data_IF_433192610187
#
_entry.id   IF_433192610187
#
_cell.length_a   1.000
_cell.length_b   1.000
_cell.length_c   1.000
_cell.angle_alpha   90.00
_cell.angle_beta   90.00
_cell.angle_gamma   90.00
#
_symmetry.space_group_name_H-M   'P 1'
#
loop_
_entity.id
_entity.type
_entity.pdbx_description
1 polymer ?
#
# COMPACT_ATOMS: atom_id res chain seq x y z
N UNK A 1 -15.69 0.32 -5.06
CA UNK A 1 -13.96 0.20 -4.47
C UNK A 1 -13.88 0.55 -3.32
N UNK A 2 -12.75 0.28 -2.45
CA UNK A 2 -12.42 0.31 -1.31
C UNK A 2 -11.34 1.22 -1.85
N UNK A 3 -10.65 2.62 -1.12
CA UNK A 3 -9.85 3.19 -1.32
C UNK A 3 -8.21 2.67 0.06
N UNK A 4 -7.17 2.55 0.16
CA UNK A 4 -6.02 2.73 0.42
C UNK A 4 -5.05 3.67 0.10
N UNK A 5 -5.14 4.66 0.82
CA UNK A 5 -3.51 5.16 1.33
C UNK A 5 -2.69 4.42 1.76
N UNK A 6 -1.48 4.30 0.94
CA UNK A 6 0.03 3.97 1.61
C UNK A 6 0.90 4.75 1.46
N UNK A 7 1.53 4.67 3.02
CA UNK A 7 2.66 6.30 2.61
C UNK A 7 3.96 5.34 2.79
N UNK A 8 5.11 5.92 1.46
CA UNK A 8 6.03 5.27 0.66
C UNK A 8 7.43 6.07 1.29
N UNK A 9 8.46 5.53 1.27
CA UNK A 9 9.49 6.60 1.48
C UNK A 9 10.19 6.26 0.56
N UNK A 10 11.33 7.38 0.12
CA UNK A 10 12.79 6.91 -1.10
C UNK A 10 13.93 6.83 0.27
N UNK A 11 14.50 5.40 -0.14
CA UNK A 11 15.80 5.43 1.59
C UNK A 11 16.81 6.03 0.76
N UNK A 12 16.89 6.73 -0.34
CA UNK A 12 18.22 7.57 -0.47
C UNK A 12 18.06 8.84 -0.19
N UNK A 13 16.79 9.44 -0.40
CA UNK A 13 16.26 10.85 0.20
C UNK A 13 15.85 11.11 1.52
N UNK A 14 15.54 10.25 1.86
CA UNK A 14 14.52 9.77 3.22
C UNK A 14 13.06 10.44 2.81
N UNK A 15 12.73 11.09 1.40
CA UNK A 15 11.25 11.58 1.28
C UNK A 15 10.03 10.38 1.29
N UNK A 16 9.39 11.11 1.92
CA UNK A 16 8.18 10.30 2.14
C UNK A 16 7.04 10.94 1.11
N UNK A 17 6.31 9.83 0.94
CA UNK A 17 5.17 10.26 -0.24
C UNK A 17 4.06 9.24 -0.02
N UNK A 18 2.72 9.81 -0.45
CA UNK A 18 1.32 8.81 0.06
C UNK A 18 0.98 8.66 -1.95
N UNK A 19 0.82 7.44 -1.57
CA UNK A 19 0.19 6.53 -2.99
C UNK A 19 -1.32 6.28 -2.66
N UNK A 20 -2.31 6.49 -3.39
CA UNK A 20 -3.74 6.09 -3.33
C UNK A 20 -4.15 4.67 -4.38
N UNK A 21 -4.37 3.17 -3.49
CA UNK A 21 -4.55 1.93 -4.27
C UNK A 21 -5.97 2.10 -4.41
N UNK A 22 -7.12 1.70 -5.05
CA UNK A 22 -8.10 1.26 -5.58
C UNK A 22 -8.41 -0.27 -5.37
N UNK A 23 -8.83 -0.62 -4.81
CA UNK A 23 -8.97 -2.23 -4.30
C UNK A 23 -10.43 -2.97 -4.40
N UNK A 24 -10.70 -3.73 -5.07
CA UNK A 24 -11.74 -4.03 -5.37
C UNK A 24 -12.12 -4.88 -4.21
N UNK A 25 -13.56 -5.34 -3.83
CA UNK A 25 -14.10 -6.62 -2.49
C UNK A 25 -13.70 -7.48 -2.43
N UNK A 26 -13.34 -8.13 -3.69
CA UNK A 26 -12.83 -9.58 -3.39
C UNK A 26 -10.85 -9.28 -3.24
N UNK A 27 -10.78 -8.28 -3.83
CA UNK A 27 -9.18 -8.39 -3.32
C UNK A 27 -9.12 -8.02 -1.90
N UNK A 28 -9.99 -6.87 -1.28
CA UNK A 28 -9.83 -6.84 -0.02
C UNK A 28 -10.10 -8.13 0.99
N UNK A 29 -11.32 -8.52 0.33
CA UNK A 29 -11.75 -9.85 1.07
C UNK A 29 -10.21 -10.95 1.18
N UNK A 30 -9.38 -11.07 0.14
CA UNK A 30 -8.42 -11.83 -0.14
C UNK A 30 -6.92 -11.37 0.86
N UNK A 31 -6.86 -10.08 1.05
CA UNK A 31 -5.90 -8.87 1.62
C UNK A 31 -6.63 -9.48 3.29
N UNK A 32 -7.35 -9.53 3.62
CA UNK A 32 -8.48 -9.31 5.15
C UNK A 32 -8.33 -10.80 5.31
N UNK A 33 -7.79 -12.17 4.67
CA UNK A 33 -7.58 -13.40 5.30
C UNK A 33 -5.94 -13.60 5.52
N UNK A 34 -5.22 -13.01 5.18
CA UNK A 34 -3.86 -12.65 5.11
C UNK A 34 -3.35 -12.47 6.76
N UNK A 35 -2.44 -13.09 7.36
CA UNK A 35 -1.61 -13.03 8.28
C UNK A 35 -1.09 -11.28 8.93
N UNK A 36 -0.82 -10.71 7.69
CA UNK A 36 -0.41 -9.65 7.19
C UNK A 36 -0.77 -8.69 6.34
N UNK A 37 -2.29 -8.65 6.57
CA UNK A 37 -2.94 -7.61 5.54
C UNK A 37 -2.54 -6.13 4.92
N UNK A 38 -2.38 -5.86 5.80
CA UNK A 38 -1.03 -4.41 4.76
C UNK A 38 -0.44 -4.42 3.84
N UNK A 39 0.60 -5.35 4.40
CA UNK A 39 1.69 -5.93 3.25
C UNK A 39 0.64 -6.34 1.99
N UNK A 40 -0.39 -7.14 2.32
CA UNK A 40 -1.45 -7.62 0.64
C UNK A 40 -1.74 -6.31 0.27
N UNK A 41 -2.25 -5.59 0.77
CA UNK A 41 -2.27 -4.41 0.36
C UNK A 41 -1.22 -3.12 -0.18
N UNK A 42 -0.26 -3.51 0.68
CA UNK A 42 0.59 -2.74 -0.50
C UNK A 42 1.43 -3.45 -1.39
N UNK A 43 1.14 -4.99 -1.31
CA UNK A 43 1.61 -5.75 -2.83
C UNK A 43 0.82 -5.30 -4.03
N UNK A 44 -0.23 -4.77 -3.54
CA UNK A 44 -1.56 -4.64 -4.44
C UNK A 44 -1.10 -3.14 -4.95
N UNK A 45 -0.63 -2.35 -4.61
CA UNK A 45 0.13 -0.96 -5.15
C UNK A 45 1.38 -0.65 -5.50
N UNK A 46 2.06 -2.03 -5.75
CA UNK A 46 3.39 -1.60 -6.17
C UNK A 46 3.62 -1.18 -7.60
N UNK A 47 2.82 -1.62 -8.24
CA UNK A 47 2.65 -1.24 -9.82
C UNK A 47 2.47 0.86 -9.89
N UNK A 48 1.85 1.06 -8.70
CA UNK A 48 1.68 2.49 -8.54
C UNK A 48 2.63 3.50 -7.79
N UNK A 49 3.26 2.11 -6.93
CA UNK A 49 4.69 2.96 -6.56
C UNK A 49 5.70 3.71 -7.21
N UNK A 50 5.97 4.69 -7.41
CA UNK A 50 7.37 4.92 -7.92
C UNK A 50 8.66 4.85 -7.81
N UNK A 51 9.23 4.39 -8.76
CA UNK A 51 10.30 3.67 -8.90
C UNK A 51 11.28 4.43 -7.83
N UNK A 52 11.64 3.47 -6.89
CA UNK A 52 13.10 3.54 -5.39
C UNK A 52 12.25 3.96 -4.65
N UNK A 53 11.20 3.74 -4.79
CA UNK A 53 10.39 4.16 -3.50
C UNK A 53 10.21 2.56 -2.83
N UNK A 54 9.86 2.53 -1.41
CA UNK A 54 9.87 1.52 -0.81
C UNK A 54 8.15 1.91 0.79
N UNK A 55 7.30 0.78 -0.07
CA UNK A 55 5.98 1.18 1.13
C UNK A 55 6.74 0.71 2.60
N UNK A 56 6.21 1.86 3.69
CA UNK A 56 6.55 1.96 4.99
C UNK A 56 5.58 1.09 5.66
N UNK A 57 6.11 0.19 6.68
CA UNK A 57 5.54 -0.97 7.29
C UNK A 57 4.39 -0.42 7.91
N UNK A 58 3.53 -0.95 8.29
CA UNK A 58 2.10 -0.25 8.96
C UNK A 58 1.41 0.74 8.84
N UNK A 59 2.07 1.88 7.45
CA UNK A 59 1.40 2.86 6.88
C UNK A 59 0.26 2.58 5.95
N UNK A 60 -0.80 1.73 6.27
CA UNK A 60 -1.76 1.33 5.15
C UNK A 60 -3.18 1.83 5.60
N UNK A 61 -3.82 2.82 5.35
CA UNK A 61 -5.37 3.21 6.10
C UNK A 61 -6.39 3.54 4.98
N UNK A 62 -7.17 2.57 5.75
CA UNK A 62 -8.76 2.87 4.67
C UNK A 62 -8.78 4.28 4.52
N UNK A 63 -9.21 4.85 3.23
CA UNK A 63 -9.88 6.22 3.38
C UNK A 63 -11.12 6.10 3.49
#
# INVERSE_FOLDING_TARGET
>A
MFEYQIDVVDPKSNEERQVTVSVTPLERARAKRSSDWMRAIQDLARPLIPAGFLPIGNRVRLL
#
